data_IF_341669978309
#
_entry.id   IF_341669978309
#
_cell.length_a   1.000
_cell.length_b   1.000
_cell.length_c   1.000
_cell.angle_alpha   90.00
_cell.angle_beta   90.00
_cell.angle_gamma   90.00
#
_symmetry.space_group_name_H-M   'P 1'
#
loop_
_entity.id
_entity.type
_entity.pdbx_description
1 polymer ?
#
# COMPACT_ATOMS: atom_id res chain seq x y z
N UNK A 1 2.49 -4.74 -9.98
CA UNK A 1 2.09 -5.27 -10.99
C UNK A 1 0.36 -4.53 -11.44
N UNK A 2 -0.50 -4.69 -10.77
CA UNK A 2 -1.60 -3.29 -11.43
C UNK A 2 -1.34 -2.27 -11.78
N UNK A 3 -0.80 -1.46 -10.57
CA UNK A 3 0.01 0.16 -10.85
C UNK A 3 0.82 0.06 -12.17
N UNK A 4 1.82 -0.73 -12.06
CA UNK A 4 2.48 -0.29 -13.34
C UNK A 4 2.34 -0.71 -14.67
N UNK A 5 0.93 -2.06 -14.84
CA UNK A 5 -0.13 -1.93 -16.17
C UNK A 5 -0.78 -0.82 -16.72
N UNK A 6 -1.01 -0.09 -15.25
CA UNK A 6 -2.16 1.04 -15.34
C UNK A 6 -1.03 2.11 -16.29
N UNK A 7 -0.08 2.43 -14.99
CA UNK A 7 0.44 3.58 -15.56
C UNK A 7 1.63 3.91 -16.80
N UNK A 8 1.65 2.85 -17.08
CA UNK A 8 2.90 2.16 -18.45
C UNK A 8 2.13 1.86 -19.35
N UNK A 9 0.72 1.88 -19.48
CA UNK A 9 -0.38 1.29 -20.47
C UNK A 9 0.03 1.70 -21.80
N UNK A 10 -0.02 2.48 -21.83
CA UNK A 10 0.56 3.69 -22.93
C UNK A 10 1.82 3.19 -23.97
N UNK A 11 2.55 2.41 -22.89
CA UNK A 11 3.94 2.69 -23.78
C UNK A 11 4.03 0.74 -23.87
N UNK A 12 3.27 0.23 -23.31
CA UNK A 12 3.37 -1.16 -23.71
C UNK A 12 2.11 -1.87 -24.40
N UNK A 13 0.81 -0.92 -24.34
CA UNK A 13 0.06 -1.54 -25.70
C UNK A 13 0.31 -1.06 -27.09
N UNK A 14 1.26 -0.46 -27.41
CA UNK A 14 1.98 -0.07 -28.65
C UNK A 14 1.35 -1.23 -29.88
N UNK A 15 2.11 -0.37 -31.11
CA UNK A 15 2.31 -1.61 -31.96
C UNK A 15 3.04 -2.76 -32.39
N UNK A 16 3.90 -2.95 -31.37
CA UNK A 16 4.52 -4.59 -30.80
C UNK A 16 4.10 -5.56 -29.92
N UNK A 17 3.79 -6.50 -30.11
CA UNK A 17 3.50 -7.36 -28.81
C UNK A 17 4.82 -7.55 -28.01
N UNK A 18 4.04 -7.42 -26.98
CA UNK A 18 5.71 -7.48 -25.70
C UNK A 18 4.81 -8.42 -24.77
N UNK A 19 6.24 -9.03 -23.72
CA UNK A 19 5.75 -9.76 -22.99
C UNK A 19 5.72 -9.56 -21.79
N UNK A 20 5.52 -9.87 -20.55
CA UNK A 20 5.29 -9.82 -19.32
C UNK A 20 6.02 -10.77 -18.90
N UNK A 21 6.97 -11.03 -17.87
CA UNK A 21 7.19 -12.06 -17.43
C UNK A 21 7.26 -11.56 -15.82
N UNK A 22 6.76 -12.48 -15.23
CA UNK A 22 6.27 -12.66 -13.72
C UNK A 22 6.20 -13.91 -13.28
N UNK A 23 7.03 -13.96 -11.35
CA UNK A 23 6.79 -15.42 -10.65
C UNK A 23 5.86 -15.39 -9.93
N UNK A 24 4.58 -14.01 -9.99
CA UNK A 24 3.75 -14.14 -9.33
C UNK A 24 2.30 -15.29 -9.09
N UNK A 25 2.50 -16.44 -8.47
CA UNK A 25 2.27 -17.73 -8.13
C UNK A 25 0.96 -17.91 -8.20
N UNK A 26 0.07 -16.75 -7.82
CA UNK A 26 -1.85 -16.69 -8.04
C UNK A 26 -1.98 -16.27 -9.37
N UNK A 27 -1.03 -16.10 -10.12
CA UNK A 27 -1.51 -16.10 -11.81
C UNK A 27 -2.03 -17.40 -12.41
N UNK A 28 -1.01 -18.48 -11.34
CA UNK A 28 -0.97 -19.90 -12.09
C UNK A 28 -2.54 -20.42 -11.84
N UNK A 29 -3.22 -19.81 -11.05
CA UNK A 29 -4.38 -20.73 -10.28
C UNK A 29 -5.28 -19.76 -10.80
N UNK A 30 -5.31 -18.35 -11.06
CA UNK A 30 -6.61 -17.97 -11.04
C UNK A 30 -7.24 -18.35 -12.80
N UNK A 31 -6.31 -18.90 -13.72
CA UNK A 31 -7.01 -19.00 -15.00
C UNK A 31 -7.99 -20.66 -15.16
N UNK A 32 -7.94 -21.30 -13.74
CA UNK A 32 -7.92 -22.54 -13.46
C UNK A 32 -9.41 -23.23 -12.55
N UNK A 33 -9.77 -21.62 -12.19
CA UNK A 33 -10.56 -21.60 -10.45
C UNK A 33 -11.85 -21.75 -11.33
N UNK A 34 -12.86 -22.94 -11.00
CA UNK A 34 -14.08 -22.78 -11.39
C UNK A 34 -15.40 -21.35 -10.84
N UNK A 35 -14.89 -21.11 -9.62
CA UNK A 35 -15.65 -20.27 -9.05
C UNK A 35 -14.43 -18.72 -9.04
N UNK A 36 -14.93 -17.58 -9.42
CA UNK A 36 -13.85 -15.99 -9.15
C UNK A 36 -14.04 -15.49 -8.94
N UNK A 37 -13.97 -14.49 -7.86
CA UNK A 37 -14.91 -13.57 -7.41
C UNK A 37 -14.76 -12.17 -8.19
N UNK A 38 -15.56 -11.53 -8.18
CA UNK A 38 -15.75 -10.50 -8.98
C UNK A 38 -14.47 -9.37 -9.20
N UNK A 39 -13.81 -9.69 -8.26
CA UNK A 39 -12.91 -8.50 -8.16
C UNK A 39 -11.58 -8.94 -8.69
N UNK A 40 -11.85 -10.48 -9.06
CA UNK A 40 -10.59 -11.47 -9.72
C UNK A 40 -11.09 -11.38 -11.20
N UNK A 41 -12.29 -11.53 -11.49
CA UNK A 41 -12.97 -11.94 -12.43
C UNK A 41 -12.96 -10.28 -13.50
N UNK A 42 -12.39 -8.97 -12.69
CA UNK A 42 -12.27 -7.84 -13.37
C UNK A 42 -10.75 -7.67 -13.45
N UNK A 43 -9.64 -8.23 -12.72
CA UNK A 43 -8.28 -8.67 -12.61
C UNK A 43 -8.25 -9.26 -13.98
N UNK A 44 -8.88 -10.31 -14.12
CA UNK A 44 -8.44 -11.51 -15.18
C UNK A 44 -8.60 -10.82 -16.92
N UNK A 45 -9.91 -9.99 -16.86
CA UNK A 45 -10.20 -9.17 -18.03
C UNK A 45 -9.07 -7.84 -18.09
N UNK A 46 -8.38 -7.25 -17.19
CA UNK A 46 -7.61 -6.35 -17.49
C UNK A 46 -6.28 -7.21 -17.88
N UNK A 47 -5.89 -8.26 -17.29
CA UNK A 47 -4.80 -9.44 -17.71
C UNK A 47 -4.98 -9.67 -19.00
N UNK A 48 -5.90 -10.06 -19.59
CA UNK A 48 -6.32 -10.98 -20.76
C UNK A 48 -5.35 -9.79 -21.88
N UNK A 49 -5.74 -8.53 -21.64
CA UNK A 49 -4.99 -7.57 -22.56
C UNK A 49 -3.27 -7.58 -23.00
N UNK A 50 -2.78 -8.43 -22.02
CA UNK A 50 -1.49 -8.95 -21.65
C UNK A 50 -1.09 -10.49 -22.06
N UNK A 51 0.19 -10.33 -22.91
CA UNK A 51 1.07 -11.41 -23.27
C UNK A 51 1.58 -11.93 -21.43
N UNK A 52 1.38 -12.89 -20.36
CA UNK A 52 2.26 -13.21 -19.86
C UNK A 52 2.83 -14.84 -19.83
N UNK A 53 4.49 -14.65 -19.54
CA UNK A 53 5.13 -15.93 -19.77
C UNK A 53 5.41 -16.31 -18.11
N UNK A 54 5.64 -17.87 -17.61
CA UNK A 54 6.15 -18.02 -16.70
C UNK A 54 7.62 -17.76 -16.31
N UNK A 55 7.62 -17.21 -15.12
CA UNK A 55 8.84 -16.59 -13.83
C UNK A 55 10.02 -17.69 -14.58
N UNK A 56 9.94 -18.71 -14.71
CA UNK A 56 11.30 -20.45 -14.88
C UNK A 56 12.12 -19.97 -15.80
N UNK A 57 11.87 -18.59 -17.19
CA UNK A 57 12.36 -17.95 -18.13
C UNK A 57 12.97 -16.75 -18.20
N UNK A 58 12.61 -15.72 -16.51
CA UNK A 58 12.78 -14.64 -16.51
C UNK A 58 14.18 -14.73 -15.60
N UNK A 59 15.27 -15.06 -15.91
CA UNK A 59 16.34 -15.94 -15.44
C UNK A 59 17.42 -14.26 -14.97
N UNK A 60 16.62 -13.24 -16.34
CA UNK A 60 17.52 -12.01 -16.32
C UNK A 60 17.22 -11.22 -15.49
N UNK A 61 15.99 -11.36 -14.84
CA UNK A 61 15.30 -10.19 -13.99
C UNK A 61 15.58 -11.04 -12.48
N UNK A 62 15.55 -12.31 -12.22
CA UNK A 62 16.35 -13.21 -11.03
C UNK A 62 17.52 -12.51 -10.75
N UNK A 63 18.71 -12.71 -11.73
CA UNK A 63 20.03 -12.15 -11.49
C UNK A 63 20.16 -10.56 -11.15
N UNK A 64 19.78 -9.85 -11.60
CA UNK A 64 19.47 -8.32 -11.45
C UNK A 64 19.10 -8.17 -9.75
N UNK A 65 18.01 -9.04 -9.60
CA UNK A 65 17.88 -9.37 -7.90
C UNK A 65 18.16 -9.93 -6.77
N UNK A 66 18.96 -10.87 -7.27
CA UNK A 66 20.34 -11.69 -6.62
C UNK A 66 21.36 -11.60 -7.03
N UNK A 67 21.80 -10.43 -6.41
CA UNK A 67 23.22 -9.91 -6.99
C UNK A 67 24.18 -9.99 -5.09
N UNK A 68 24.53 -11.28 -5.32
CA UNK A 68 25.64 -11.52 -3.90
C UNK A 68 26.70 -10.73 -3.35
N UNK A 69 26.85 -10.06 -4.78
CA UNK A 69 27.97 -8.74 -4.49
C UNK A 69 27.38 -7.51 -3.88
N UNK A 70 25.72 -7.17 -4.02
CA UNK A 70 25.27 -6.46 -3.20
C UNK A 70 24.79 -6.90 -1.73
N UNK A 71 24.79 -7.82 -1.40
CA UNK A 71 24.13 -7.95 0.16
C UNK A 71 25.83 -7.55 1.53
N UNK A 72 26.47 -7.49 0.23
CA UNK A 72 28.20 -7.66 1.18
C UNK A 72 28.60 -6.32 1.41
N UNK A 73 28.15 -4.97 1.14
CA UNK A 73 28.39 -3.68 1.30
C UNK A 73 27.38 -3.09 2.37
N UNK A 74 26.88 -3.92 2.57
CA UNK A 74 25.46 -3.57 3.76
C UNK A 74 26.11 -3.21 5.13
N UNK A 75 27.52 -3.02 5.53
CA UNK A 75 28.00 -2.54 6.61
C UNK A 75 29.27 -1.77 6.45
N UNK A 76 29.17 -0.49 5.44
CA UNK A 76 29.88 0.20 5.08
C UNK A 76 29.66 1.85 5.98
N UNK A 77 30.15 1.34 7.40
CA UNK A 77 31.07 2.45 7.74
C UNK A 77 30.47 3.55 8.58
N UNK A 78 29.81 3.73 9.67
CA UNK A 78 30.42 4.32 10.97
C UNK A 78 29.87 3.77 11.82
N UNK A 79 30.72 3.08 12.43
CA UNK A 79 31.30 2.84 14.06
C UNK A 79 31.93 1.60 14.22
N UNK A 80 33.65 2.02 13.67
CA UNK A 80 34.79 1.83 13.83
C UNK A 80 35.32 1.18 15.23
N UNK A 81 34.22 1.36 15.89
CA UNK A 81 34.19 0.87 17.10
C UNK A 81 33.22 0.07 17.72
N UNK A 82 32.16 0.01 16.48
CA UNK A 82 31.04 -1.02 17.65
C UNK A 82 31.47 -2.72 18.14
N UNK A 83 32.50 -2.96 17.49
CA UNK A 83 32.87 -4.47 18.26
C UNK A 83 33.52 -3.93 19.27
N UNK A 84 34.50 -2.81 19.17
CA UNK A 84 35.51 -2.94 20.44
C UNK A 84 34.17 -2.11 21.86
N UNK A 85 33.39 -1.62 22.07
CA UNK A 85 32.23 -0.94 22.84
C UNK A 85 31.30 -2.72 22.76
N UNK A 86 30.86 -3.55 22.53
CA UNK A 86 30.23 -4.71 22.35
C UNK A 86 31.56 -5.09 23.69
N UNK A 87 32.72 -5.36 22.88
CA UNK A 87 33.96 -6.08 24.02
C UNK A 87 34.00 -5.76 25.24
N UNK A 88 33.85 -4.50 25.43
CA UNK A 88 33.88 -3.72 26.51
C UNK A 88 32.55 -4.19 27.31
N UNK A 89 31.45 -3.64 27.07
CA UNK A 89 29.77 -3.97 27.74
C UNK A 89 29.66 -5.78 28.38
N UNK A 90 30.55 -6.32 27.66
CA UNK A 90 30.49 -7.77 28.14
C UNK A 90 31.14 -7.63 30.37
N UNK A 91 31.99 -6.41 30.20
CA UNK A 91 32.19 -6.71 31.52
C UNK A 91 31.23 -6.28 32.50
N UNK A 92 30.47 -5.73 32.11
CA UNK A 92 29.19 -5.11 32.64
C UNK A 92 27.91 -5.93 32.42
N UNK A 93 27.84 -6.78 31.64
CA UNK A 93 26.46 -7.83 31.51
C UNK A 93 26.59 -9.21 32.19
N UNK A 94 25.96 -9.11 33.44
CA UNK A 94 25.88 -10.29 34.57
C UNK A 94 25.68 -11.79 33.61
N UNK A 95 24.99 -11.98 32.85
CA UNK A 95 24.78 -12.85 31.80
C UNK A 95 26.09 -13.58 31.19
N UNK A 96 26.73 -12.60 30.44
CA UNK A 96 27.67 -12.80 29.36
C UNK A 96 28.89 -12.68 29.81
N UNK A 97 28.91 -11.89 30.96
CA UNK A 97 30.61 -11.43 31.90
C UNK A 97 31.08 -13.24 32.43
N UNK A 98 30.37 -14.33 32.61
CA UNK A 98 30.78 -15.57 32.69
C UNK A 98 31.37 -16.44 32.18
N UNK A 99 30.13 -16.05 30.75
CA UNK A 99 30.55 -16.88 29.38
C UNK A 99 31.80 -16.32 29.24
N UNK A 100 32.39 -15.27 28.77
CA UNK A 100 33.46 -14.75 28.19
C UNK A 100 34.60 -15.05 28.96
N UNK A 101 34.46 -14.67 30.54
CA UNK A 101 35.91 -15.28 31.19
C UNK A 101 36.00 -16.87 31.37
N UNK A 102 34.49 -17.75 31.32
CA UNK A 102 34.99 -19.44 31.08
C UNK A 102 35.66 -19.58 29.85
N UNK A 103 35.42 -19.04 28.75
CA UNK A 103 35.60 -19.53 27.33
C UNK A 103 36.71 -19.19 27.11
N UNK A 104 37.56 -17.62 27.85
CA UNK A 104 38.81 -17.28 28.06
C UNK A 104 40.03 -18.27 28.72
N UNK A 105 39.28 -18.24 29.88
CA UNK A 105 40.14 -19.52 30.49
C UNK A 105 40.57 -20.75 30.38
N UNK A 106 39.83 -21.62 29.22
CA UNK A 106 39.83 -22.10 28.60
C UNK A 106 39.92 -23.92 29.46
N UNK A 107 40.96 -24.16 29.48
CA UNK A 107 41.42 -25.72 30.24
C UNK A 107 40.78 -25.24 31.69
N UNK A 108 40.98 -24.14 32.19
CA UNK A 108 41.44 -24.45 33.50
C UNK A 108 40.20 -23.99 34.00
N UNK A 109 39.02 -23.54 33.18
CA UNK A 109 37.94 -22.50 33.92
C UNK A 109 37.15 -23.57 34.53
N UNK A 110 37.06 -23.10 35.97
CA UNK A 110 36.18 -23.64 37.00
C UNK A 110 34.05 -23.29 36.24
N UNK A 111 33.71 -24.48 36.09
CA UNK A 111 32.66 -25.19 35.37
C UNK A 111 31.43 -23.95 36.40
N UNK A 112 31.74 -24.40 37.91
CA UNK A 112 30.68 -23.48 38.75
C UNK A 112 30.35 -22.15 38.46
N UNK A 113 31.13 -21.44 37.86
CA UNK A 113 31.05 -20.04 37.60
C UNK A 113 29.47 -19.72 36.81
N UNK A 114 29.37 -20.73 35.80
CA UNK A 114 27.93 -21.24 34.91
C UNK A 114 26.73 -21.52 35.44
N UNK A 115 25.73 -20.25 35.21
CA UNK A 115 24.22 -20.76 35.40
C UNK A 115 24.26 -22.11 35.13
N UNK A 116 23.21 -23.16 35.21
CA UNK A 116 22.48 -24.36 34.64
C UNK A 116 21.88 -24.09 33.38
N UNK A 117 21.36 -23.06 32.98
CA UNK A 117 21.22 -22.70 31.60
C UNK A 117 22.35 -22.49 30.85
N UNK A 118 23.68 -21.68 31.30
CA UNK A 118 24.61 -21.47 30.52
C UNK A 118 25.32 -22.93 30.16
N UNK A 119 25.11 -23.77 31.60
CA UNK A 119 26.17 -25.10 30.63
C UNK A 119 25.55 -26.11 30.08
N UNK A 120 23.76 -25.79 30.04
CA UNK A 120 23.60 -26.80 29.08
C UNK A 120 23.38 -25.66 27.30
N UNK A 121 23.83 -24.87 27.50
CA UNK A 121 23.63 -23.87 26.01
C UNK A 121 25.02 -23.98 25.48
N UNK A 122 26.32 -24.19 26.02
CA UNK A 122 27.57 -23.79 26.34
C UNK A 122 27.82 -24.23 24.67
N UNK A 123 27.42 -25.77 23.99
CA UNK A 123 27.74 -25.66 22.64
C UNK A 123 27.23 -24.89 21.58
N UNK A 124 26.38 -23.72 22.25
CA UNK A 124 26.42 -22.83 21.02
C UNK A 124 27.35 -21.71 21.28
N UNK A 125 27.80 -21.86 22.42
CA UNK A 125 28.88 -20.48 22.60
C UNK A 125 30.44 -20.26 21.62
N UNK A 126 30.68 -19.31 21.53
CA UNK A 126 31.71 -19.41 21.27
C UNK A 126 32.88 -18.71 21.29
N UNK A 127 33.91 -18.56 21.73
CA UNK A 127 34.75 -16.80 21.98
C UNK A 127 36.16 -16.50 20.63
N UNK A 128 35.60 -15.74 19.61
CA UNK A 128 36.61 -15.34 19.05
C UNK A 128 36.76 -14.08 18.92
N UNK A 129 38.00 -13.32 18.64
CA UNK A 129 38.25 -11.75 18.71
C UNK A 129 38.11 -10.80 20.00
N UNK A 130 37.59 -11.90 21.49
CA UNK A 130 36.85 -11.55 22.47
C UNK A 130 35.64 -11.06 21.75
N UNK A 131 35.19 -11.52 21.05
CA UNK A 131 33.42 -11.46 20.87
C UNK A 131 32.87 -12.43 20.87
N UNK A 132 31.55 -12.88 21.76
CA UNK A 132 30.94 -14.02 21.79
C UNK A 132 30.10 -14.20 20.76
N UNK A 133 30.37 -15.07 20.05
CA UNK A 133 29.27 -15.78 19.08
C UNK A 133 28.45 -16.40 19.41
N UNK A 134 27.33 -17.12 19.06
CA UNK A 134 26.11 -17.66 19.23
C UNK A 134 25.50 -18.62 17.80
N UNK A 135 25.46 -19.53 17.70
CA UNK A 135 24.69 -20.74 17.19
C UNK A 135 23.38 -21.18 17.24
N UNK A 136 22.30 -20.91 16.76
CA UNK A 136 21.14 -21.53 16.80
C UNK A 136 21.59 -23.22 16.38
N UNK A 137 21.93 -23.35 15.54
CA UNK A 137 21.92 -24.72 14.96
C UNK A 137 23.55 -25.06 14.73
N UNK A 138 24.33 -25.68 14.72
CA UNK A 138 25.48 -25.88 14.51
C UNK A 138 25.89 -25.80 12.62
N UNK A 139 24.46 -26.26 12.32
CA UNK A 139 24.85 -25.22 10.58
C UNK A 139 24.71 -23.73 10.10
N UNK A 140 24.09 -23.35 11.31
CA UNK A 140 24.06 -21.92 11.48
C UNK A 140 25.64 -20.57 11.00
N UNK A 141 25.14 -20.07 10.42
CA UNK A 141 26.45 -18.73 10.59
C UNK A 141 26.37 -18.71 12.13
N UNK A 142 27.56 -18.38 12.77
CA UNK A 142 28.11 -17.51 13.90
C UNK A 142 27.37 -16.14 13.74
N UNK A 143 26.59 -15.44 14.62
CA UNK A 143 26.54 -14.09 15.28
C UNK A 143 26.74 -13.20 16.40
N UNK A 144 26.92 -12.28 16.21
CA UNK A 144 27.79 -11.65 17.36
C UNK A 144 26.80 -11.45 18.50
N UNK A 145 27.23 -12.03 19.85
CA UNK A 145 26.04 -11.61 20.73
C UNK A 145 26.52 -10.41 21.23
N UNK A 146 25.18 -9.31 21.32
CA UNK A 146 25.20 -8.12 21.79
C UNK A 146 24.46 -7.95 23.10
N UNK A 147 25.28 -7.76 24.44
CA UNK A 147 25.20 -7.30 25.32
C UNK A 147 23.69 -7.15 25.88
N UNK A 148 23.44 -6.51 27.07
CA UNK A 148 22.05 -5.93 27.38
C UNK A 148 22.18 -4.96 27.81
N UNK A 149 22.56 -4.05 26.66
CA UNK A 149 23.27 -2.47 26.59
C UNK A 149 22.01 -2.23 25.31
N UNK A 150 21.31 -0.84 26.22
CA UNK A 150 19.83 -0.37 25.69
C UNK A 150 20.36 0.61 24.45
N UNK A 151 21.97 1.58 24.78
CA UNK A 151 22.49 2.01 23.56
C UNK A 151 22.89 1.26 22.41
N UNK A 152 23.60 0.26 22.46
CA UNK A 152 23.75 -0.34 21.84
C UNK A 152 23.26 -1.27 20.47
N UNK A 153 21.86 -1.54 21.29
CA UNK A 153 21.03 -2.26 20.75
C UNK A 153 20.26 -0.77 20.13
N UNK A 154 20.23 -0.02 20.56
CA UNK A 154 19.72 1.46 20.04
C UNK A 154 20.90 1.65 18.65
N UNK A 155 22.00 1.55 18.74
CA UNK A 155 23.09 1.76 17.44
C UNK A 155 22.78 0.96 16.41
N UNK A 156 22.80 -0.34 17.07
CA UNK A 156 22.98 -1.32 15.88
C UNK A 156 21.19 -1.38 14.89
N UNK A 157 20.20 -1.10 15.43
CA UNK A 157 19.31 -0.19 14.82
C UNK A 157 18.99 0.68 14.21
N UNK A 158 19.25 1.49 14.33
CA UNK A 158 19.76 2.75 14.01
C UNK A 158 20.31 2.69 12.63
N UNK A 159 21.59 1.73 12.74
CA UNK A 159 22.46 1.52 11.86
C UNK A 159 21.83 0.99 10.14
N UNK A 160 21.27 -0.11 11.16
CA UNK A 160 20.19 -1.25 9.93
C UNK A 160 18.85 -0.75 9.87
N UNK A 161 18.61 0.15 9.93
CA UNK A 161 16.93 0.57 9.76
C UNK A 161 17.29 2.54 9.57
N UNK A 162 17.63 3.46 9.91
CA UNK A 162 18.17 4.29 9.54
C UNK A 162 18.72 4.65 8.53
N UNK A 163 19.72 4.10 8.07
CA UNK A 163 20.72 3.97 6.88
C UNK A 163 20.07 5.18 5.58
N UNK A 164 20.60 5.64 5.28
CA UNK A 164 20.16 6.16 3.89
C UNK A 164 19.93 5.09 2.63
N UNK A 165 20.52 3.95 2.72
CA UNK A 165 20.50 2.58 2.11
C UNK A 165 18.84 1.51 2.33
N UNK A 166 18.60 1.91 3.91
CA UNK A 166 17.86 0.66 4.54
C UNK A 166 16.68 1.27 4.31
N UNK A 167 16.48 2.41 3.50
CA UNK A 167 14.88 3.06 2.89
C UNK A 167 13.50 2.49 4.00
N UNK A 168 14.03 2.59 5.50
CA UNK A 168 13.34 2.48 6.72
C UNK A 168 12.62 1.05 6.11
N UNK A 169 13.61 0.12 5.73
CA UNK A 169 12.78 -1.36 5.94
C UNK A 169 11.38 -1.52 7.00
N UNK A 170 10.42 -2.07 6.71
CA UNK A 170 9.62 -2.79 7.67
C UNK A 170 10.37 -4.21 8.54
N UNK A 171 9.41 -4.14 9.49
CA UNK A 171 10.36 -5.02 10.72
C UNK A 171 10.81 -6.36 10.68
N UNK A 172 9.92 -7.20 9.66
CA UNK A 172 10.47 -8.33 8.98
C UNK A 172 11.94 -7.98 8.48
N UNK A 173 11.98 -7.11 7.39
CA UNK A 173 13.08 -7.16 6.76
C UNK A 173 14.51 -6.71 7.40
N UNK A 174 14.21 -5.55 8.15
CA UNK A 174 15.05 -4.83 9.64
C UNK A 174 15.49 -6.50 10.73
N UNK A 175 14.74 -7.33 10.83
CA UNK A 175 15.09 -8.64 11.68
C UNK A 175 15.83 -9.35 11.26
N UNK A 176 15.48 -9.20 9.55
CA UNK A 176 16.45 -10.89 8.91
C UNK A 176 17.81 -9.73 8.91
N UNK A 177 17.79 -8.57 8.46
CA UNK A 177 19.17 -7.91 8.31
C UNK A 177 20.18 -7.86 9.61
N UNK A 178 19.49 -7.70 10.83
CA UNK A 178 20.02 -7.90 12.36
C UNK A 178 20.46 -9.12 12.49
N UNK A 179 19.69 -10.00 12.67
CA UNK A 179 19.67 -11.47 12.63
C UNK A 179 20.85 -12.14 11.76
N UNK A 180 21.17 -11.81 10.79
CA UNK A 180 22.23 -12.22 9.88
C UNK A 180 23.75 -12.02 10.89
N UNK A 181 24.02 -11.12 11.19
CA UNK A 181 24.96 -10.10 12.29
C UNK A 181 25.25 -10.75 13.56
N UNK A 182 24.11 -10.43 14.24
CA UNK A 182 23.89 -9.96 15.40
C UNK A 182 22.65 -11.17 16.17
N UNK A 183 22.92 -11.71 17.33
CA UNK A 183 22.00 -12.30 18.46
C UNK A 183 21.89 -11.41 19.82
N UNK A 184 20.58 -11.09 20.24
CA UNK A 184 20.32 -10.84 21.19
C UNK A 184 18.85 -11.49 21.93
N UNK A 185 18.84 -11.34 23.02
CA UNK A 185 17.49 -12.14 23.71
C UNK A 185 16.41 -10.86 23.06
N UNK A 186 15.16 -11.63 22.75
CA UNK A 186 14.24 -11.40 22.11
C UNK A 186 13.90 -10.23 21.29
N UNK A 187 15.28 -10.60 20.34
CA UNK A 187 15.91 -9.38 18.96
C UNK A 187 14.58 -9.00 18.39
N UNK A 188 13.77 -10.01 17.90
CA UNK A 188 12.07 -9.75 16.97
C UNK A 188 11.11 -8.88 17.84
N UNK A 189 11.55 -8.44 19.75
CA UNK A 189 10.97 -7.72 19.93
C UNK A 189 11.61 -6.38 20.46
N UNK A 190 12.62 -6.35 20.21
CA UNK A 190 13.82 -5.03 20.04
C UNK A 190 13.02 -4.39 18.65
N UNK A 191 13.55 -4.89 17.64
CA UNK A 191 13.36 -4.65 16.64
C UNK A 191 11.77 -4.23 15.96
N UNK A 192 10.83 -4.71 16.49
CA UNK A 192 9.44 -4.21 16.60
C UNK A 192 9.26 -3.06 17.50
N UNK A 193 9.78 -2.77 18.48
CA UNK A 193 9.51 -1.81 19.44
C UNK A 193 10.28 -0.60 18.78
N UNK A 194 11.56 -0.95 17.94
CA UNK A 194 11.93 0.25 17.27
C UNK A 194 11.71 0.73 16.02
N UNK A 195 10.65 -0.38 15.12
CA UNK A 195 10.26 0.44 14.02
C UNK A 195 8.98 1.09 14.41
N UNK A 196 8.55 0.57 15.72
CA UNK A 196 6.97 1.52 16.14
C UNK A 196 7.42 2.53 16.36
N UNK A 197 8.34 3.18 16.97
CA UNK A 197 9.00 4.52 17.43
C UNK A 197 9.71 5.07 16.32
N UNK A 198 9.84 4.69 15.00
CA UNK A 198 10.30 5.40 14.17
C UNK A 198 9.44 5.99 13.27
N UNK A 199 9.59 7.48 13.70
CA UNK A 199 9.02 8.77 13.24
C UNK A 199 8.70 8.56 12.00
N UNK A 200 9.59 8.06 10.97
CA UNK A 200 9.85 8.77 9.38
C UNK A 200 8.88 7.61 9.00
N UNK A 201 9.11 5.85 9.45
CA UNK A 201 7.72 5.15 9.55
C UNK A 201 6.17 5.15 9.77
N UNK A 202 6.19 5.87 10.67
CA UNK A 202 4.62 6.21 11.01
C UNK A 202 4.33 7.79 10.30
N UNK A 203 5.04 8.47 10.28
CA UNK A 203 4.15 9.54 8.96
C UNK A 203 4.15 8.93 7.78
N UNK A 204 5.10 8.03 7.33
CA UNK A 204 4.56 7.29 5.80
C UNK A 204 3.91 6.31 5.71
N UNK A 205 3.75 5.74 6.83
CA UNK A 205 2.63 4.80 6.77
C UNK A 205 1.02 4.58 7.01
N UNK A 206 0.49 4.56 5.85
CA UNK A 206 -1.05 4.59 6.01
C UNK A 206 -1.40 4.48 7.07
N UNK A 207 -2.02 4.93 7.87
CA UNK A 207 -3.35 4.34 9.23
C UNK A 207 -3.91 3.28 8.49
N UNK A 208 -3.44 2.13 9.50
CA UNK A 208 -5.09 1.17 9.26
C UNK A 208 -5.98 1.21 10.36
N UNK A 209 -6.47 2.41 9.97
CA UNK A 209 -7.63 3.19 11.24
C UNK A 209 -8.45 3.74 10.23
N UNK A 210 -9.16 3.55 9.19
CA UNK A 210 -10.50 3.65 8.80
C UNK A 210 -11.44 2.41 8.45
N UNK A 211 -11.81 1.93 9.18
CA UNK A 211 -12.91 0.64 8.82
C UNK A 211 -13.07 1.49 7.44
N UNK A 212 -13.10 1.41 6.48
CA UNK A 212 -13.84 2.26 5.32
C UNK A 212 -15.08 2.12 5.73
N UNK A 213 -16.39 2.70 5.86
CA UNK A 213 -17.44 2.44 6.15
C UNK A 213 -18.01 1.49 4.98
N UNK A 214 -18.46 0.60 5.34
CA UNK A 214 -19.04 -0.62 4.21
C UNK A 214 -19.65 0.59 2.93
N UNK A 215 -19.08 0.33 1.46
CA UNK A 215 -19.80 1.24 0.37
C UNK A 215 -21.50 0.71 0.56
N UNK A 216 -22.10 2.00 0.80
CA UNK A 216 -23.33 1.57 0.28
C UNK A 216 -23.63 2.04 -1.05
N UNK A 217 -24.04 0.69 -1.39
CA UNK A 217 -24.47 0.63 -2.77
C UNK A 217 -25.46 1.29 -2.69
N UNK A 218 -25.68 2.79 -3.44
CA UNK A 218 -27.12 3.55 -4.48
C UNK A 218 -28.36 2.58 -4.28
N UNK A 219 -29.77 2.87 -3.95
CA UNK A 219 -30.54 1.47 -4.28
C UNK A 219 -30.40 1.78 -5.91
N UNK A 220 -31.10 0.30 -6.02
CA UNK A 220 -31.27 -0.16 -7.83
C UNK A 220 -32.70 1.09 -7.76
N UNK A 221 -32.06 1.40 -9.22
CA UNK A 221 -33.79 2.11 -10.00
C UNK A 221 -34.64 1.40 -10.33
N UNK A 222 -36.03 1.11 -9.81
CA UNK A 222 -37.46 0.52 -10.35
C UNK A 222 -37.60 0.52 -11.99
N UNK A 223 -36.93 1.72 -12.94
CA UNK A 223 -37.06 1.96 -14.05
C UNK A 223 -35.67 1.76 -15.03
N UNK A 224 -35.94 2.24 -16.13
CA UNK A 224 -34.90 2.66 -17.48
C UNK A 224 -34.74 4.36 -17.04
N UNK A 225 -33.76 4.94 -16.77
CA UNK A 225 -34.10 6.60 -16.95
C UNK A 225 -34.60 7.12 -15.85
N UNK A 226 -35.09 6.79 -14.60
CA UNK A 226 -35.41 7.29 -13.80
C UNK A 226 -34.53 7.33 -12.85
N UNK A 227 -33.15 6.78 -12.77
CA UNK A 227 -32.14 7.30 -12.19
C UNK A 227 -30.98 6.96 -13.49
N UNK A 228 -29.85 7.83 -12.96
CA UNK A 228 -28.38 8.85 -14.10
C UNK A 228 -27.70 9.26 -13.60
N UNK A 229 -26.48 8.38 -13.88
CA UNK A 229 -25.66 9.03 -13.72
C UNK A 229 -25.20 10.32 -15.13
N UNK A 230 -24.43 11.41 -14.34
CA UNK A 230 -23.62 12.40 -15.42
C UNK A 230 -22.31 12.60 -14.73
N UNK A 231 -21.36 11.99 -16.19
CA UNK A 231 -19.85 11.97 -15.90
C UNK A 231 -19.38 13.28 -17.13
N UNK A 232 -18.49 13.88 -16.91
CA UNK A 232 -17.46 15.38 -17.72
C UNK A 232 -16.17 14.05 -17.73
N UNK A 233 -16.15 14.21 -18.63
CA UNK A 233 -14.60 13.75 -19.38
C UNK A 233 -13.73 14.84 -19.97
N UNK A 234 -12.94 15.58 -19.48
CA UNK A 234 -12.02 16.49 -19.92
C UNK A 234 -10.86 16.44 -20.23
N UNK A 235 -10.02 17.53 -20.71
CA UNK A 235 -8.28 17.32 -21.45
C UNK A 235 -8.48 16.55 -22.75
N UNK A 236 -9.41 16.11 -23.56
CA UNK A 236 -9.52 15.73 -24.67
C UNK A 236 -8.72 17.01 -25.58
N UNK A 237 -7.78 16.58 -26.60
CA UNK A 237 -7.42 17.63 -27.99
C UNK A 237 -9.18 18.36 -28.27
N UNK A 238 -8.48 19.68 -28.86
CA UNK A 238 -9.80 20.18 -28.80
C UNK A 238 -10.09 19.51 -30.47
N UNK A 239 -11.11 19.02 -30.89
CA UNK A 239 -11.80 18.75 -31.94
C UNK A 239 -12.27 19.89 -33.17
N UNK A 240 -12.38 19.23 -34.33
CA UNK A 240 -12.77 20.77 -35.66
C UNK A 240 -13.56 21.60 -35.07
N UNK A 241 -14.64 21.41 -33.89
CA UNK A 241 -15.71 21.75 -33.83
C UNK A 241 -15.30 23.19 -32.16
N UNK A 242 -13.83 22.90 -31.74
CA UNK A 242 -13.42 23.48 -30.95
C UNK A 242 -14.05 22.86 -29.59
N UNK A 243 -14.74 21.57 -29.49
CA UNK A 243 -15.22 20.92 -27.98
C UNK A 243 -13.63 20.14 -27.64
N UNK A 244 -13.62 20.42 -26.26
CA UNK A 244 -12.52 19.94 -25.49
C UNK A 244 -12.69 18.99 -24.57
N UNK A 245 -14.22 18.23 -24.52
CA UNK A 245 -14.74 17.26 -23.74
C UNK A 245 -15.83 16.71 -23.87
N UNK A 246 -16.13 15.47 -23.32
CA UNK A 246 -17.32 14.59 -23.91
C UNK A 246 -18.37 14.52 -22.55
N UNK A 247 -19.37 14.94 -22.71
CA UNK A 247 -20.50 14.53 -21.53
C UNK A 247 -21.27 13.49 -21.80
N UNK A 248 -20.89 12.40 -20.85
CA UNK A 248 -21.61 11.22 -20.46
C UNK A 248 -22.74 10.54 -20.03
N UNK A 249 -23.93 10.83 -20.40
CA UNK A 249 -25.18 10.63 -19.76
C UNK A 249 -25.63 8.95 -19.84
N UNK A 250 -25.30 8.17 -18.55
CA UNK A 250 -25.77 6.89 -18.11
C UNK A 250 -27.19 6.67 -17.29
N UNK A 251 -27.76 5.77 -17.82
CA UNK A 251 -28.76 4.80 -16.92
C UNK A 251 -28.17 3.93 -16.13
N UNK A 252 -28.99 4.32 -14.84
CA UNK A 252 -28.28 3.14 -13.63
C UNK A 252 -28.55 1.81 -13.65
N UNK A 253 -29.93 1.61 -14.39
CA UNK A 253 -30.44 0.36 -14.18
C UNK A 253 -29.95 -0.10 -15.53
N UNK A 254 -30.18 -0.09 -16.98
CA UNK A 254 -29.85 -0.67 -18.22
C UNK A 254 -28.57 -0.45 -19.03
N UNK A 255 -27.58 0.60 -17.95
CA UNK A 255 -26.49 0.79 -18.61
C UNK A 255 -26.52 1.34 -20.17
N UNK A 256 -27.19 2.09 -20.51
CA UNK A 256 -27.69 2.60 -21.71
C UNK A 256 -26.70 3.96 -21.81
N UNK A 257 -26.09 4.34 -22.51
CA UNK A 257 -25.40 5.94 -22.55
C UNK A 257 -25.74 6.78 -23.72
N UNK A 258 -25.98 8.15 -23.40
CA UNK A 258 -25.46 9.45 -24.27
C UNK A 258 -24.13 10.02 -24.30
N UNK A 259 -23.59 9.84 -25.00
CA UNK A 259 -22.75 10.90 -25.18
C UNK A 259 -22.37 12.14 -26.14
N UNK A 260 -22.25 13.22 -25.57
CA UNK A 260 -22.26 14.81 -26.04
C UNK A 260 -21.42 15.52 -25.84
N UNK A 261 -20.34 15.71 -27.14
CA UNK A 261 -19.03 16.95 -27.06
C UNK A 261 -19.95 18.14 -26.37
N UNK A 262 -18.96 18.25 -25.53
CA UNK A 262 -19.15 19.51 -24.90
C UNK A 262 -18.30 20.88 -25.32
N UNK A 263 -18.49 22.11 -25.39
CA UNK A 263 -17.68 23.04 -24.88
C UNK A 263 -18.07 23.32 -23.32
N UNK A 264 -17.25 24.43 -22.44
CA UNK A 264 -17.24 24.58 -21.20
C UNK A 264 -19.37 25.20 -20.69
N UNK A 265 -20.13 25.55 -21.73
CA UNK A 265 -20.94 26.52 -21.20
C UNK A 265 -22.59 25.28 -21.98
N UNK A 266 -22.37 24.34 -22.54
CA UNK A 266 -23.59 24.17 -23.18
C UNK A 266 -24.19 22.69 -22.69
N UNK A 267 -23.76 22.06 -21.35
CA UNK A 267 -24.47 20.83 -20.71
C UNK A 267 -25.37 21.03 -20.54
N UNK A 268 -26.62 21.63 -20.37
CA UNK A 268 -27.98 21.74 -20.30
C UNK A 268 -28.76 21.20 -21.34
N UNK A 269 -28.15 22.05 -22.20
CA UNK A 269 -28.71 21.80 -23.42
C UNK A 269 -28.63 20.88 -24.20
N UNK A 270 -27.89 19.99 -24.11
CA UNK A 270 -26.97 18.40 -24.58
C UNK A 270 -28.58 17.52 -23.56
N UNK A 271 -28.44 17.84 -22.11
CA UNK A 271 -29.38 17.20 -21.79
C UNK A 271 -30.40 16.97 -22.82
N UNK A 272 -31.42 18.14 -22.23
CA UNK A 272 -32.49 18.25 -22.80
C UNK A 272 -32.50 17.87 -24.66
N UNK A 273 -31.87 18.09 -25.40
CA UNK A 273 -31.51 17.24 -26.83
C UNK A 273 -31.39 15.67 -26.61
N UNK A 274 -30.62 15.51 -25.56
CA UNK A 274 -29.71 14.00 -25.77
C UNK A 274 -30.62 12.99 -24.83
N UNK A 275 -31.32 13.35 -24.02
CA UNK A 275 -31.89 12.54 -22.92
C UNK A 275 -32.98 12.94 -22.51
N UNK A 276 -33.70 14.14 -21.73
CA UNK A 276 -34.66 14.46 -21.75
C UNK A 276 -35.48 14.02 -23.03
N UNK A 277 -35.23 14.65 -24.05
CA UNK A 277 -35.95 14.27 -25.21
C UNK A 277 -36.91 12.68 -25.19
N UNK A 278 -35.84 12.42 -25.10
CA UNK A 278 -35.97 10.63 -25.12
C UNK A 278 -36.79 9.66 -24.25
N UNK A 279 -36.12 10.14 -22.57
CA UNK A 279 -36.39 9.47 -22.05
C UNK A 279 -37.33 10.20 -20.99
N UNK A 280 -37.61 11.66 -21.17
CA UNK A 280 -38.34 12.45 -20.17
C UNK A 280 -37.24 12.69 -18.58
N UNK A 281 -37.66 13.44 -17.79
CA UNK A 281 -37.03 13.88 -16.42
C UNK A 281 -36.57 12.39 -15.69
N UNK A 282 -35.44 12.25 -15.11
CA UNK A 282 -34.94 11.28 -14.36
C UNK A 282 -35.47 11.69 -13.15
N UNK A 283 -36.24 11.00 -12.19
CA UNK A 283 -36.11 11.23 -10.36
C UNK A 283 -34.74 11.65 -9.63
N UNK A 284 -33.70 11.13 -10.30
CA UNK A 284 -32.43 11.14 -9.46
C UNK A 284 -31.45 11.18 -10.71
N UNK A 285 -30.64 12.31 -10.52
CA UNK A 285 -29.35 12.63 -11.13
C UNK A 285 -28.27 12.57 -10.11
N UNK A 286 -27.04 11.59 -10.27
CA UNK A 286 -26.09 11.34 -9.53
C UNK A 286 -25.06 12.07 -10.29
N UNK A 287 -24.03 12.88 -9.49
CA UNK A 287 -22.69 13.06 -10.57
C UNK A 287 -21.60 13.12 -9.65
N UNK A 288 -20.30 12.77 -10.10
CA UNK A 288 -19.28 12.25 -9.93
C UNK A 288 -18.13 13.77 -9.55
N UNK A 289 -18.46 14.85 -9.54
CA UNK A 289 -17.73 16.03 -8.92
C UNK A 289 -17.00 16.96 -10.12
N UNK A 290 -17.58 17.77 -10.53
CA UNK A 290 -16.70 18.91 -10.48
C UNK A 290 -17.79 20.17 -10.13
N UNK A 291 -17.59 20.69 -9.06
CA UNK A 291 -18.65 21.75 -8.86
C UNK A 291 -18.86 23.17 -9.19
N UNK A 292 -17.76 23.02 -9.68
CA UNK A 292 -17.68 24.58 -10.71
C UNK A 292 -18.91 24.42 -12.20
N UNK A 293 -18.88 22.86 -12.51
CA UNK A 293 -19.89 22.71 -13.80
C UNK A 293 -21.02 22.31 -12.91
N UNK A 294 -21.30 21.35 -12.18
CA UNK A 294 -22.71 20.73 -11.51
C UNK A 294 -23.59 22.66 -11.34
N UNK A 295 -23.14 23.39 -10.42
CA UNK A 295 -23.62 24.22 -10.47
C UNK A 295 -24.28 24.95 -11.73
N UNK A 296 -23.67 25.42 -12.56
CA UNK A 296 -23.76 26.26 -13.77
C UNK A 296 -25.04 25.20 -14.60
N UNK A 297 -24.94 24.34 -14.31
CA UNK A 297 -25.69 23.15 -15.52
C UNK A 297 -26.81 23.12 -14.25
N UNK A 298 -27.03 23.11 -13.40
CA UNK A 298 -28.06 23.23 -13.26
C UNK A 298 -28.98 24.56 -12.94
N UNK A 299 -28.57 25.79 -12.89
CA UNK A 299 -28.78 26.82 -12.97
C UNK A 299 -29.85 26.68 -14.59
N UNK A 300 -28.78 26.82 -15.15
CA UNK A 300 -29.22 27.11 -16.74
C UNK A 300 -30.55 25.47 -16.95
N UNK A 301 -30.30 24.12 -16.16
CA UNK A 301 -31.12 23.72 -16.45
C UNK A 301 -32.93 24.04 -15.91
N UNK A 302 -32.80 23.95 -15.24
CA UNK A 302 -34.32 24.79 -14.15
C UNK A 302 -34.36 26.31 -14.83
N UNK A 303 -33.62 27.43 -15.00
CA UNK A 303 -33.82 28.01 -15.68
C UNK A 303 -34.64 27.54 -17.92
N UNK A 304 -34.22 27.15 -18.46
CA UNK A 304 -34.83 26.31 -19.22
C UNK A 304 -35.84 25.42 -18.91
N UNK A 305 -36.28 24.29 -18.22
CA UNK A 305 -37.94 23.86 -17.92
C UNK A 305 -38.36 25.02 -17.05
N UNK A 306 -38.04 25.76 -16.71
CA UNK A 306 -39.25 27.22 -16.29
C UNK A 306 -40.01 27.09 -14.96
N UNK A 307 -38.52 26.08 -13.69
CA UNK A 307 -39.02 25.90 -12.81
C UNK A 307 -38.08 26.41 -11.77
N UNK A 308 -38.22 26.71 -10.44
CA UNK A 308 -37.77 27.59 -9.21
C UNK A 308 -37.44 26.90 -8.41
N UNK A 309 -37.50 25.22 -8.65
CA UNK A 309 -37.04 24.00 -7.50
C UNK A 309 -35.92 23.42 -7.66
N UNK A 310 -35.30 23.78 -6.66
CA UNK A 310 -33.86 22.81 -6.63
C UNK A 310 -33.98 21.36 -5.76
N UNK A 311 -33.93 20.56 -7.16
CA UNK A 311 -33.74 19.43 -6.67
C UNK A 311 -32.73 19.04 -5.48
N UNK A 312 -32.94 18.05 -4.65
CA UNK A 312 -31.85 17.40 -3.71
C UNK A 312 -30.54 16.63 -4.10
N UNK A 313 -29.57 17.21 -5.02
CA UNK A 313 -28.64 16.66 -5.20
C UNK A 313 -27.72 15.77 -4.27
N UNK A 314 -28.12 14.91 -4.34
CA UNK A 314 -26.70 13.71 -3.15
C UNK A 314 -25.27 14.17 -3.51
N UNK A 315 -24.75 15.06 -3.05
CA UNK A 315 -23.56 15.19 -3.56
C UNK A 315 -22.67 13.85 -2.29
N UNK A 316 -21.73 13.48 -3.23
CA UNK A 316 -20.81 12.37 -2.27
C UNK A 316 -19.26 11.88 -3.00
N UNK A 317 -18.46 12.84 -2.15
CA UNK A 317 -17.13 12.53 -2.32
C UNK A 317 -17.05 11.21 -1.71
N UNK A 318 -17.54 10.49 -1.11
CA UNK A 318 -17.04 9.39 0.24
C UNK A 318 -17.67 9.60 1.77
N UNK A 319 -17.68 10.69 1.80
CA UNK A 319 -18.46 11.00 3.34
C UNK A 319 -19.21 11.93 3.20
N UNK A 320 -19.67 12.17 4.02
CA UNK A 320 -19.93 13.22 5.39
C UNK A 320 -21.19 12.91 6.42
N UNK A 321 -20.80 12.12 8.01
CA UNK A 321 -22.08 12.11 9.31
C UNK A 321 -22.64 13.52 9.35
N UNK A 322 -22.56 14.63 8.89
CA UNK A 322 -23.19 15.83 9.54
C UNK A 322 -24.28 16.47 8.47
N UNK A 323 -24.66 15.71 7.31
CA UNK A 323 -25.65 16.76 6.46
C UNK A 323 -27.25 15.70 6.93
N UNK A 324 -27.24 15.36 8.15
CA UNK A 324 -28.41 14.69 8.15
C UNK A 324 -28.96 15.63 9.15
N UNK A 325 -27.84 16.51 10.00
CA UNK A 325 -28.63 17.49 11.28
C UNK A 325 -28.82 18.76 10.70
N UNK A 326 -28.78 19.33 9.60
CA UNK A 326 -29.25 20.30 8.94
C UNK A 326 -30.20 20.38 7.99
N UNK A 327 -30.89 19.13 7.48
CA UNK A 327 -31.87 18.50 6.60
C UNK A 327 -33.01 18.55 7.24
N UNK A 328 -32.99 18.12 9.01
CA UNK A 328 -33.94 17.84 9.73
C UNK A 328 -34.53 19.24 10.11
N UNK A 329 -34.07 20.25 9.95
CA UNK A 329 -34.23 21.73 10.63
C UNK A 329 -35.33 22.37 9.67
N UNK A 330 -35.84 21.78 8.18
CA UNK A 330 -36.54 23.03 7.32
C UNK A 330 -37.86 21.90 6.76
N UNK A 331 -37.93 20.64 8.08
CA UNK A 331 -39.34 20.10 7.50
C UNK A 331 -39.96 20.35 8.24
N UNK A 332 -40.19 20.74 9.25
CA UNK A 332 -41.26 20.73 10.61
C UNK A 332 -41.90 22.70 10.68
N UNK A 333 -41.77 23.32 9.88
CA UNK A 333 -42.39 24.61 9.76
C UNK A 333 -42.82 24.98 8.68
N UNK A 334 -44.44 24.94 8.57
CA UNK A 334 -45.20 25.56 7.82
C UNK A 334 -45.90 24.90 6.57
N UNK A 335 -46.66 23.50 6.70
CA UNK A 335 -47.88 23.74 6.28
C UNK A 335 -48.75 25.21 6.47
N UNK A 336 -49.12 25.79 5.63
CA UNK A 336 -50.77 26.48 5.23
C UNK A 336 -50.34 26.75 3.42
#
# INVERSE_FOLDING_TARGET
MKYALVKFSVHLLGLRPFVIFTDHVSLRTTTNSPHLSQRMTRWLSLFAEYNFRPGKLNVLADALSRRPDYELAHVSRVMTDLYDRIRLAYQGDENYTPLVQFLSDGKDAKVDRLSPRQRAQLHRYELADGLLHYRVDPGDPPRVVVPNDEDLKYDILLEVHDAPMSDHLGREKTYQTVSRTFWQTRLYKSVARYVKSCETCQRVKPSPGHASAPLQCLPVSADCWKSMRLEFIFGLPAGEKGNTGVLVFVCRLSKMMHLAPITRKQAAQLFLDGVFRYHGLPETIVSDQDPRITGAFWDTLFQLLGTKLTMPIADHPQTDGQTERVNRKYSSEHLC
#
